data_IF_253354211843
#
_entry.id   IF_253354211843
#
_cell.length_a   1.000
_cell.length_b   1.000
_cell.length_c   1.000
_cell.angle_alpha   90.00
_cell.angle_beta   90.00
_cell.angle_gamma   90.00
#
_symmetry.space_group_name_H-M   'P 1'
#
loop_
_entity.id
_entity.type
_entity.pdbx_description
1 polymer ?
#
# COMPACT_ATOMS: atom_id res chain seq x y z
N UNK A 1 -59.15 11.32 16.97
CA UNK A 1 -59.39 10.05 16.05
C UNK A 1 -58.23 9.05 16.19
N UNK A 2 -58.83 8.00 17.36
CA UNK A 2 -58.43 6.63 18.02
C UNK A 2 -57.55 6.10 16.87
N UNK A 3 -56.57 5.84 16.37
CA UNK A 3 -56.16 4.71 15.74
C UNK A 3 -55.66 3.31 16.96
N UNK A 4 -56.59 2.57 16.81
CA UNK A 4 -56.48 1.29 17.16
C UNK A 4 -55.54 0.01 16.67
N UNK A 5 -54.32 -0.62 16.80
CA UNK A 5 -53.43 -1.33 16.54
C UNK A 5 -54.78 -2.75 16.13
N UNK A 6 -54.85 -3.05 14.97
CA UNK A 6 -55.13 -4.41 14.43
C UNK A 6 -53.87 -5.99 14.74
N UNK A 7 -54.33 -6.55 15.93
CA UNK A 7 -53.07 -7.53 16.32
C UNK A 7 -53.83 -8.59 15.82
N UNK A 8 -53.44 -9.12 15.18
CA UNK A 8 -53.94 -10.71 14.70
C UNK A 8 -52.77 -11.63 14.99
N UNK A 9 -53.81 -12.28 16.00
CA UNK A 9 -53.25 -13.31 16.31
C UNK A 9 -53.15 -14.90 15.65
N UNK A 10 -51.78 -14.96 15.31
CA UNK A 10 -52.03 -16.44 14.37
C UNK A 10 -51.40 -17.31 15.79
N UNK A 11 -51.73 -18.10 15.80
CA UNK A 11 -51.66 -19.24 16.89
C UNK A 11 -50.21 -19.97 16.49
N UNK A 12 -49.09 -20.13 16.45
CA UNK A 12 -47.49 -20.41 16.49
C UNK A 12 -47.79 -21.79 16.92
N UNK A 13 -48.02 -22.92 16.44
CA UNK A 13 -47.88 -24.35 16.39
C UNK A 13 -46.23 -23.97 16.65
N UNK A 14 -46.01 -24.70 18.14
CA UNK A 14 -44.59 -24.90 18.35
C UNK A 14 -44.15 -26.25 17.62
N UNK A 15 -43.81 -26.54 16.33
CA UNK A 15 -42.99 -27.76 16.31
C UNK A 15 -41.83 -27.50 16.57
N UNK A 16 -41.40 -28.46 17.79
CA UNK A 16 -40.63 -29.04 17.88
C UNK A 16 -39.79 -29.23 16.90
N UNK A 17 -38.37 -28.68 16.31
CA UNK A 17 -37.84 -29.34 15.33
C UNK A 17 -37.06 -29.68 16.31
N UNK A 18 -36.91 -31.06 16.20
CA UNK A 18 -35.12 -31.64 16.43
C UNK A 18 -34.65 -31.80 15.34
N UNK A 19 -33.70 -31.02 15.66
CA UNK A 19 -32.50 -30.87 14.66
C UNK A 19 -31.87 -32.51 15.53
N UNK A 20 -32.00 -33.31 14.27
CA UNK A 20 -31.21 -34.77 14.56
C UNK A 20 -29.91 -34.32 13.58
N UNK A 21 -28.91 -33.72 14.25
CA UNK A 21 -27.46 -34.04 13.46
C UNK A 21 -27.37 -34.87 13.00
N UNK A 22 -27.76 -35.45 11.13
CA UNK A 22 -26.51 -36.03 10.57
C UNK A 22 -25.39 -35.13 10.15
N UNK A 23 -24.40 -35.12 11.09
CA UNK A 23 -23.41 -34.77 10.82
C UNK A 23 -22.32 -35.09 9.67
N UNK A 24 -22.80 -36.46 9.76
CA UNK A 24 -22.10 -37.34 8.47
C UNK A 24 -22.85 -36.98 7.25
N UNK A 25 -23.80 -36.83 7.13
CA UNK A 25 -24.46 -36.48 5.70
C UNK A 25 -24.53 -35.04 5.01
N UNK A 26 -24.07 -34.17 5.87
CA UNK A 26 -24.01 -32.81 5.68
C UNK A 26 -22.32 -32.90 5.31
N UNK A 27 -21.53 -33.63 5.67
CA UNK A 27 -20.14 -32.92 4.84
C UNK A 27 -20.45 -33.76 3.45
N UNK A 28 -20.59 -35.00 3.50
CA UNK A 28 -20.56 -35.92 2.33
C UNK A 28 -21.21 -34.75 1.34
N UNK A 29 -22.16 -34.32 1.03
CA UNK A 29 -22.89 -33.52 0.42
C UNK A 29 -22.29 -32.34 -0.18
N UNK A 30 -21.63 -31.35 0.98
CA UNK A 30 -20.62 -30.41 0.95
C UNK A 30 -19.87 -30.42 0.15
N UNK A 31 -18.92 -31.79 0.32
CA UNK A 31 -17.54 -32.59 -0.30
C UNK A 31 -18.27 -32.58 -2.12
N UNK A 32 -19.56 -33.63 -2.08
CA UNK A 32 -20.15 -33.64 -3.56
C UNK A 32 -20.72 -32.05 -4.41
N UNK A 33 -20.89 -31.37 -3.57
CA UNK A 33 -21.25 -30.22 -3.78
C UNK A 33 -20.38 -29.23 -4.28
N UNK A 34 -19.20 -29.38 -3.44
CA UNK A 34 -17.41 -28.72 -3.62
C UNK A 34 -16.74 -29.19 -5.05
N UNK A 35 -16.84 -30.55 -5.18
CA UNK A 35 -16.56 -31.60 -6.11
C UNK A 35 -16.54 -30.96 -7.44
N UNK A 36 -17.89 -30.46 -7.91
CA UNK A 36 -18.87 -29.95 -8.72
C UNK A 36 -18.31 -28.57 -9.19
N UNK A 37 -17.98 -27.57 -8.45
CA UNK A 37 -17.61 -26.06 -8.54
C UNK A 37 -16.45 -26.17 -9.51
N UNK A 38 -16.30 -24.96 -10.56
CA UNK A 38 -15.38 -24.80 -10.70
C UNK A 38 -14.37 -24.39 -9.99
N UNK A 39 -12.52 -24.59 -10.41
CA UNK A 39 -11.76 -24.78 -9.30
C UNK A 39 -11.58 -22.87 -8.68
N UNK A 40 -11.72 -22.08 -9.76
CA UNK A 40 -12.13 -20.73 -8.80
C UNK A 40 -13.17 -20.71 -7.78
N UNK A 41 -14.27 -21.18 -8.20
CA UNK A 41 -15.24 -21.04 -7.12
C UNK A 41 -14.78 -21.83 -5.38
N UNK A 42 -14.32 -23.10 -5.77
CA UNK A 42 -14.03 -23.19 -4.66
C UNK A 42 -12.78 -22.90 -4.04
N UNK A 43 -12.01 -22.14 -4.18
CA UNK A 43 -10.79 -21.05 -3.42
C UNK A 43 -11.74 -19.85 -2.56
N UNK A 44 -13.04 -19.71 -3.16
CA UNK A 44 -13.90 -18.93 -2.09
C UNK A 44 -14.54 -18.92 -1.27
N UNK A 45 -15.18 -20.52 -1.22
CA UNK A 45 -15.63 -21.10 -0.12
C UNK A 45 -14.99 -21.20 1.13
N UNK A 46 -15.72 -21.55 2.13
CA UNK A 46 -15.31 -21.97 3.25
C UNK A 46 -15.33 -23.12 3.37
N UNK A 47 -14.00 -23.99 3.57
CA UNK A 47 -14.01 -25.29 3.88
C UNK A 47 -15.04 -25.94 5.09
N UNK A 48 -15.26 -25.10 6.06
CA UNK A 48 -16.14 -25.57 6.79
C UNK A 48 -17.97 -25.28 6.72
N UNK A 49 -17.75 -24.35 5.66
CA UNK A 49 -19.19 -23.76 5.28
C UNK A 49 -20.35 -23.10 6.03
N UNK A 50 -19.92 -22.80 7.28
CA UNK A 50 -19.86 -22.24 8.52
C UNK A 50 -20.06 -20.75 7.72
N UNK A 51 -19.17 -19.71 7.10
CA UNK A 51 -18.96 -18.41 7.25
C UNK A 51 -19.48 -18.10 5.37
N UNK A 52 -20.64 -17.28 5.65
CA UNK A 52 -21.34 -16.99 3.80
C UNK A 52 -20.26 -16.53 3.38
N UNK A 53 -19.92 -17.13 1.79
CA UNK A 53 -19.29 -17.27 1.05
C UNK A 53 -18.78 -15.58 0.23
N UNK A 54 -19.46 -15.11 0.79
CA UNK A 54 -19.62 -14.13 0.04
C UNK A 54 -18.69 -12.34 1.28
N UNK A 55 -18.54 -12.89 2.36
CA UNK A 55 -18.15 -12.51 3.75
C UNK A 55 -16.43 -13.38 3.27
N UNK A 56 -16.50 -14.55 3.21
CA UNK A 56 -15.02 -15.41 3.21
C UNK A 56 -14.21 -14.98 2.42
N UNK A 57 -15.05 -14.60 1.19
CA UNK A 57 -14.36 -14.14 -0.18
C UNK A 57 -12.94 -13.18 0.09
N UNK A 58 -13.88 -11.56 1.30
CA UNK A 58 -12.98 -10.83 1.80
C UNK A 58 -11.44 -11.13 2.35
N UNK A 59 -11.87 -11.98 3.11
CA UNK A 59 -10.74 -12.90 3.93
C UNK A 59 -9.97 -13.53 3.00
N UNK A 60 -10.47 -14.35 2.26
CA UNK A 60 -9.35 -14.66 0.82
C UNK A 60 -8.75 -13.77 0.49
N UNK A 61 -8.79 -12.60 -0.10
CA UNK A 61 -8.50 -11.67 -0.67
C UNK A 61 -7.61 -10.93 -0.17
N UNK A 62 -7.62 -10.58 1.35
CA UNK A 62 -6.60 -10.42 2.31
C UNK A 62 -5.56 -11.12 2.71
N UNK A 63 -6.13 -12.49 2.28
CA UNK A 63 -4.89 -13.43 2.77
C UNK A 63 -4.01 -13.68 1.45
N UNK A 64 -4.52 -13.60 0.10
CA UNK A 64 -3.78 -13.66 -0.58
C UNK A 64 -3.09 -12.20 -1.46
N UNK A 65 -3.31 -11.15 -0.93
CA UNK A 65 -2.49 -9.80 -0.96
C UNK A 65 -1.29 -9.81 -0.01
N UNK A 66 -1.95 -10.20 1.18
CA UNK A 66 -0.69 -10.26 2.54
C UNK A 66 0.23 -11.46 1.64
N UNK A 67 0.02 -12.35 1.23
CA UNK A 67 0.70 -13.92 0.75
C UNK A 67 1.89 -12.86 -0.65
N UNK A 68 0.87 -12.37 -1.57
CA UNK A 68 2.05 -11.67 -2.33
C UNK A 68 2.92 -10.64 -1.51
N UNK A 69 2.38 -10.07 -0.93
CA UNK A 69 3.40 -8.90 -0.29
C UNK A 69 4.36 -9.46 0.46
N UNK A 70 4.59 -10.41 1.16
CA UNK A 70 5.34 -11.02 1.49
C UNK A 70 6.39 -11.94 0.62
N UNK A 71 5.87 -12.47 -0.44
CA UNK A 71 6.79 -13.24 -1.20
C UNK A 71 7.57 -11.87 -1.92
N UNK A 72 7.17 -10.88 -2.28
CA UNK A 72 7.62 -9.72 -2.98
C UNK A 72 8.98 -9.31 -2.10
N UNK A 73 8.23 -8.92 -0.77
CA UNK A 73 9.47 -8.37 -0.14
C UNK A 73 10.52 -9.35 0.62
N UNK A 74 9.91 -11.14 0.16
CA UNK A 74 11.41 -12.07 0.40
C UNK A 74 12.50 -11.57 -0.82
N UNK A 75 11.85 -11.76 -2.52
CA UNK A 75 12.58 -11.20 -3.48
C UNK A 75 13.53 -10.31 -3.53
N UNK A 76 12.94 -8.59 -2.81
CA UNK A 76 13.64 -7.82 -2.54
C UNK A 76 14.68 -7.83 -1.95
N UNK A 77 14.67 -8.64 -0.63
CA UNK A 77 15.53 -8.63 0.53
C UNK A 77 16.42 -9.54 0.03
N UNK A 78 16.13 -10.73 -0.57
CA UNK A 78 17.56 -11.85 -1.27
C UNK A 78 18.03 -10.78 -2.68
N UNK A 79 17.75 -9.58 -3.60
CA UNK A 79 18.74 -9.31 -4.63
C UNK A 79 19.16 -8.31 -3.85
N UNK A 80 18.74 -7.18 -2.74
CA UNK A 80 19.83 -6.53 -1.53
C UNK A 80 20.90 -7.11 -1.34
N UNK A 81 20.67 -8.47 -0.43
CA UNK A 81 21.55 -9.08 0.16
C UNK A 81 22.57 -9.40 -1.69
N UNK A 82 22.06 -10.08 -2.12
CA UNK A 82 23.15 -10.42 -3.37
C UNK A 82 23.69 -9.90 -3.86
N UNK A 83 22.83 -8.47 -3.91
CA UNK A 83 23.79 -7.56 -4.59
C UNK A 83 24.73 -6.80 -3.72
N UNK A 84 24.96 -6.66 -2.27
CA UNK A 84 25.58 -6.52 -1.52
C UNK A 84 26.75 -7.51 -1.26
N UNK A 85 26.51 -8.75 -1.82
CA UNK A 85 27.62 -10.11 -1.20
C UNK A 85 28.19 -9.94 -2.52
N UNK A 86 27.77 -9.40 -3.92
CA UNK A 86 28.16 -9.75 -4.77
C UNK A 86 29.16 -8.29 -5.44
N UNK A 87 29.23 -7.18 -4.35
CA UNK A 87 30.10 -5.66 -4.19
C UNK A 87 31.07 -6.20 -3.35
N UNK A 88 30.99 -7.21 -2.15
CA UNK A 88 32.16 -7.65 -1.56
C UNK A 88 33.16 -8.72 -1.67
N UNK A 89 32.55 -9.74 -2.84
CA UNK A 89 33.17 -10.88 -3.16
C UNK A 89 33.50 -11.03 -4.73
N UNK A 90 32.85 -9.95 -5.17
CA UNK A 90 33.09 -10.12 -7.08
C UNK A 90 33.00 -8.68 -7.69
N UNK A 91 33.64 -7.48 -7.05
CA UNK A 91 33.88 -6.50 -7.60
C UNK A 91 33.91 -5.99 -9.30
N UNK A 92 35.18 -7.50 -9.36
CA UNK A 92 35.07 -7.27 -10.71
C UNK A 92 34.60 -7.41 -11.61
N UNK A 93 32.84 -8.06 -11.22
CA UNK A 93 31.57 -7.81 -12.55
C UNK A 93 31.12 -6.40 -12.45
N UNK A 94 31.41 -5.63 -11.68
CA UNK A 94 30.79 -4.46 -11.68
C UNK A 94 32.06 -3.26 -12.56
N UNK A 95 33.26 -3.49 -12.84
CA UNK A 95 34.60 -2.60 -13.22
C UNK A 95 33.81 -1.59 -13.81
N UNK A 96 32.63 -1.80 -14.85
CA UNK A 96 31.92 -0.80 -15.94
C UNK A 96 31.85 0.50 -14.84
N UNK A 97 31.63 -0.17 -13.73
CA UNK A 97 31.05 1.74 -12.83
C UNK A 97 32.25 1.81 -11.67
N UNK A 98 33.54 1.17 -11.96
CA UNK A 98 34.46 1.32 -10.75
C UNK A 98 35.27 2.67 -12.01
N UNK A 99 35.99 3.33 -11.42
CA UNK A 99 37.05 4.64 -11.85
C UNK A 99 38.65 3.47 -12.15
N UNK A 100 38.86 4.10 -13.03
CA UNK A 100 39.87 3.27 -13.22
C UNK A 100 41.02 3.05 -12.28
N UNK A 101 41.77 2.23 -11.91
CA UNK A 101 42.55 1.36 -11.08
C UNK A 101 41.99 1.66 -9.72
N UNK A 102 40.69 1.34 -9.35
CA UNK A 102 39.83 0.89 -8.52
C UNK A 102 39.32 -0.68 -8.37
N UNK A 103 39.93 -0.81 -7.63
CA UNK A 103 39.76 -2.63 -7.08
C UNK A 103 38.65 -2.81 -6.27
N UNK A 104 38.36 -1.88 -5.58
CA UNK A 104 37.03 -2.11 -4.32
C UNK A 104 36.26 -1.36 -4.63
N UNK A 105 35.06 -1.58 -4.58
CA UNK A 105 33.67 -0.61 -4.74
C UNK A 105 33.71 0.03 -3.42
N UNK A 106 33.49 1.53 -3.89
CA UNK A 106 33.34 2.46 -2.68
C UNK A 106 32.11 2.35 -1.63
N UNK A 107 32.45 2.57 -0.50
CA UNK A 107 31.27 2.20 0.65
C UNK A 107 29.67 2.54 0.61
N UNK A 108 29.61 4.02 -0.50
CA UNK A 108 28.92 4.59 -0.82
C UNK A 108 27.68 3.60 -1.58
N UNK A 109 28.26 3.26 -2.00
CA UNK A 109 27.05 1.76 -3.39
C UNK A 109 26.29 0.94 -2.05
N UNK A 110 27.06 0.63 -0.93
CA UNK A 110 26.65 -0.58 -0.06
C UNK A 110 25.20 -0.07 0.82
N UNK A 111 25.28 1.63 0.74
CA UNK A 111 24.34 2.36 1.52
C UNK A 111 22.43 2.06 0.61
N UNK A 112 22.65 1.91 -0.80
CA UNK A 112 21.36 1.74 -1.48
C UNK A 112 20.94 0.06 -1.33
N UNK A 113 21.44 -0.81 -0.89
CA UNK A 113 20.82 -1.94 -1.11
C UNK A 113 21.17 -2.57 0.48
N UNK A 114 22.03 -1.90 1.20
CA UNK A 114 21.46 -1.93 2.78
C UNK A 114 20.61 -1.47 3.04
N UNK A 115 19.86 -0.47 2.74
CA UNK A 115 18.55 0.06 3.57
C UNK A 115 17.88 -0.59 2.46
N UNK A 116 17.41 -0.99 1.61
CA UNK A 116 16.17 -1.80 0.63
C UNK A 116 16.39 -3.27 1.40
N UNK A 117 17.60 -3.51 1.84
CA UNK A 117 17.06 -5.04 2.39
C UNK A 117 16.71 -4.93 4.19
N UNK A 118 17.53 -3.57 4.91
CA UNK A 118 16.52 -3.43 6.09
C UNK A 118 14.81 -3.22 6.12
N UNK A 119 14.63 -2.20 5.07
CA UNK A 119 13.34 -2.09 4.98
C UNK A 119 12.19 -3.17 4.62
N UNK A 120 12.69 -4.12 3.41
CA UNK A 120 12.40 -4.71 2.74
C UNK A 120 12.09 -6.27 4.20
N UNK A 121 13.12 -6.06 4.91
CA UNK A 121 13.07 -7.28 5.71
C UNK A 121 11.68 -6.62 6.86
N UNK A 122 11.65 -5.81 7.43
CA UNK A 122 10.80 -4.86 8.32
C UNK A 122 9.51 -5.04 7.71
N UNK A 123 9.51 -4.85 6.48
CA UNK A 123 8.09 -4.76 5.56
C UNK A 123 7.46 -6.41 5.79
N UNK A 124 8.46 -7.36 5.45
CA UNK A 124 8.42 -8.96 5.88
C UNK A 124 7.43 -9.61 7.03
N UNK A 125 8.37 -8.87 8.21
CA UNK A 125 7.32 -8.92 9.74
C UNK A 125 6.29 -8.91 9.55
N UNK A 126 5.90 -7.46 9.33
CA UNK A 126 5.01 -6.50 9.46
C UNK A 126 3.80 -7.19 9.06
N UNK A 127 4.24 -7.81 7.47
CA UNK A 127 3.10 -8.34 6.58
C UNK A 127 2.40 -10.14 7.17
N UNK A 128 3.34 -10.59 7.78
CA UNK A 128 3.97 -11.59 8.18
C UNK A 128 2.94 -11.89 9.60
N UNK A 129 2.90 -11.00 10.69
CA UNK A 129 1.82 -10.59 11.51
C UNK A 129 0.63 -10.47 11.11
N UNK A 130 0.16 -9.39 10.26
CA UNK A 130 -0.80 -9.48 9.53
C UNK A 130 -1.61 -10.16 9.05
N UNK A 131 -0.56 -11.32 7.98
CA UNK A 131 -1.25 -12.68 7.87
C UNK A 131 -2.10 -13.54 9.04
N UNK A 132 -1.22 -13.47 9.83
CA UNK A 132 -1.51 -14.86 11.13
C UNK A 132 -3.02 -13.83 12.05
N UNK A 133 -2.69 -12.62 12.27
CA UNK A 133 -3.90 -11.70 12.75
C UNK A 133 -5.05 -12.43 11.51
N UNK A 134 -4.84 -12.03 10.30
CA UNK A 134 -5.85 -12.62 9.32
C UNK A 134 -6.42 -14.09 9.83
N UNK A 135 -5.70 -14.92 10.03
CA UNK A 135 -6.20 -16.24 10.09
C UNK A 135 -7.04 -16.43 11.09
N UNK A 136 -6.38 -15.80 12.50
CA UNK A 136 -7.28 -15.84 13.95
C UNK A 136 -8.45 -14.94 13.94
N UNK A 137 -8.18 -14.24 13.13
CA UNK A 137 -10.01 -13.44 12.79
C UNK A 137 -10.88 -14.18 12.15
N UNK A 138 -10.71 -15.08 10.95
CA UNK A 138 -11.42 -16.04 10.34
C UNK A 138 -11.62 -16.94 11.10
N UNK A 139 -10.91 -17.46 11.90
CA UNK A 139 -11.46 -18.46 13.14
C UNK A 139 -11.73 -18.33 13.98
N UNK A 140 -11.83 -17.06 14.73
CA UNK A 140 -12.79 -16.67 15.88
C UNK A 140 -13.87 -16.31 15.26
N UNK A 141 -14.25 -15.60 13.90
CA UNK A 141 -15.29 -15.17 13.30
C UNK A 141 -16.39 -16.95 13.15
N UNK A 142 -15.78 -17.50 12.53
CA UNK A 142 -15.98 -18.62 12.64
C UNK A 142 -16.85 -19.96 14.11
N UNK A 143 -15.73 -19.61 14.78
CA UNK A 143 -16.70 -19.36 16.33
C UNK A 143 -17.70 -19.16 17.02
N UNK A 144 -17.89 -17.38 16.72
CA UNK A 144 -18.85 -16.76 16.50
C UNK A 144 -20.31 -17.39 15.77
N UNK A 145 -20.18 -16.89 14.88
CA UNK A 145 -21.37 -17.91 13.84
C UNK A 145 -21.81 -19.01 14.58
N UNK A 146 -20.92 -20.39 14.73
CA UNK A 146 -21.44 -21.29 15.24
C UNK A 146 -22.02 -20.85 16.83
N UNK A 147 -21.94 -20.13 17.62
CA UNK A 147 -22.40 -19.77 18.50
C UNK A 147 -23.86 -18.99 18.71
N UNK A 148 -24.23 -18.66 17.32
CA UNK A 148 -25.12 -17.87 16.76
C UNK A 148 -25.12 -16.54 16.86
N UNK A 149 -24.06 -16.24 17.16
CA UNK A 149 -23.43 -14.29 17.28
C UNK A 149 -23.60 -13.98 15.73
N UNK A 150 -24.40 -13.01 15.32
CA UNK A 150 -23.91 -12.62 13.98
C UNK A 150 -23.87 -11.13 14.25
N UNK A 151 -22.42 -10.52 13.74
CA UNK A 151 -22.07 -9.29 14.42
C UNK A 151 -21.25 -9.13 12.78
N UNK A 152 -20.85 -7.89 12.88
CA UNK A 152 -19.40 -7.60 12.18
C UNK A 152 -18.42 -7.88 12.89
N UNK A 153 -17.07 -8.82 12.46
CA UNK A 153 -15.83 -8.65 12.84
C UNK A 153 -15.08 -7.23 12.98
N UNK A 154 -14.90 -6.89 13.95
CA UNK A 154 -13.96 -6.12 14.64
C UNK A 154 -12.87 -5.48 13.26
N UNK A 155 -12.14 -6.68 13.10
CA UNK A 155 -11.13 -6.68 12.04
C UNK A 155 -11.55 -6.48 10.35
N UNK A 156 -12.90 -6.48 10.30
CA UNK A 156 -13.40 -5.94 9.23
C UNK A 156 -13.80 -4.74 9.06
N UNK A 157 -13.92 -3.86 10.12
CA UNK A 157 -14.18 -2.50 10.57
C UNK A 157 -12.94 -1.69 10.41
N UNK A 158 -11.67 -2.17 11.34
CA UNK A 158 -10.19 -2.11 10.84
C UNK A 158 -9.72 -1.87 9.61
N UNK A 159 -10.03 -3.04 9.11
CA UNK A 159 -9.30 -3.20 7.79
C UNK A 159 -10.04 -2.05 6.55
N UNK A 160 -11.36 -1.82 6.78
CA UNK A 160 -12.00 -0.71 6.01
C UNK A 160 -11.47 0.65 6.13
N UNK A 161 -11.16 1.20 7.63
CA UNK A 161 -11.02 2.50 7.88
C UNK A 161 -9.22 2.57 7.88
N UNK A 162 -8.20 1.41 7.69
CA UNK A 162 -6.78 1.12 7.73
C UNK A 162 -6.62 1.18 5.70
N UNK A 163 -7.60 0.75 5.25
CA UNK A 163 -7.89 0.77 3.38
C UNK A 163 -8.30 2.39 3.21
N UNK A 164 -8.95 2.95 3.82
CA UNK A 164 -9.48 4.51 3.56
C UNK A 164 -8.08 5.69 4.08
N UNK A 165 -7.65 5.20 5.18
CA UNK A 165 -6.65 5.90 5.37
C UNK A 165 -5.35 6.19 4.73
N UNK A 166 -4.76 4.53 4.48
CA UNK A 166 -3.91 4.38 3.28
C UNK A 166 -4.34 4.91 2.05
N UNK A 167 -5.85 4.94 1.33
CA UNK A 167 -5.58 5.46 0.29
C UNK A 167 -5.66 6.79 0.18
N UNK A 168 -5.61 7.45 0.78
CA UNK A 168 -5.48 8.96 1.21
C UNK A 168 -4.63 9.36 1.44
N UNK A 169 -3.36 8.70 2.77
CA UNK A 169 -2.18 8.94 2.65
C UNK A 169 -1.12 8.91 1.05
N UNK A 170 -1.20 7.40 0.68
CA UNK A 170 -0.91 7.45 -1.05
C UNK A 170 -1.51 8.37 -1.39
N UNK A 171 -2.43 8.78 -2.13
CA UNK A 171 -2.96 9.88 -2.89
C UNK A 171 -1.80 11.21 -2.56
N UNK A 172 -1.54 11.35 -1.26
CA UNK A 172 -0.64 13.16 -1.13
C UNK A 172 0.76 12.38 -1.22
N UNK A 173 1.32 11.40 -1.19
CA UNK A 173 1.91 10.98 -1.19
C UNK A 173 2.51 10.94 -3.10
N UNK A 174 1.49 10.77 -3.57
CA UNK A 174 1.63 10.56 -5.42
C UNK A 174 1.69 11.98 -5.69
N UNK A 175 1.22 12.72 -5.20
CA UNK A 175 1.12 14.17 -5.68
C UNK A 175 2.26 15.06 -5.19
N UNK A 176 2.58 14.76 -4.05
CA UNK A 176 4.53 14.85 -3.24
C UNK A 176 5.69 14.72 -4.72
N UNK A 177 5.45 13.50 -4.66
CA UNK A 177 6.47 12.45 -6.08
C UNK A 177 6.15 13.81 -7.32
N UNK A 178 4.84 13.83 -7.59
CA UNK A 178 4.29 14.13 -8.73
C UNK A 178 5.05 15.52 -9.02
N UNK A 179 4.84 16.62 -7.47
CA UNK A 179 4.83 17.61 -7.67
C UNK A 179 6.84 18.41 -7.42
N UNK A 180 7.23 17.43 -6.92
CA UNK A 180 8.93 17.63 -6.60
C UNK A 180 9.74 17.15 -7.79
N UNK A 181 9.26 16.01 -8.06
CA UNK A 181 10.00 15.30 -9.46
C UNK A 181 9.52 16.12 -10.45
N UNK A 182 8.50 16.95 -10.78
CA UNK A 182 8.24 17.45 -11.97
C UNK A 182 8.52 19.05 -11.46
N UNK A 183 8.85 19.56 -10.71
CA UNK A 183 9.78 20.85 -10.50
C UNK A 183 11.15 20.51 -10.64
N UNK A 184 11.43 19.34 -9.89
CA UNK A 184 13.07 19.14 -10.08
C UNK A 184 13.25 18.98 -11.90
N UNK A 185 12.43 18.41 -12.66
CA UNK A 185 12.66 18.16 -14.20
C UNK A 185 12.40 19.44 -15.01
N UNK A 186 11.57 20.20 -14.67
CA UNK A 186 11.20 21.54 -14.69
C UNK A 186 12.77 22.64 -14.67
N UNK A 187 13.02 22.32 -13.39
CA UNK A 187 14.13 23.26 -13.04
C UNK A 187 15.36 22.93 -13.56
N UNK A 188 16.32 21.40 -13.85
CA UNK A 188 16.92 20.88 -14.66
C UNK A 188 16.91 21.15 -16.15
N UNK A 189 16.16 21.01 -16.84
CA UNK A 189 15.71 21.30 -17.83
C UNK A 189 15.84 22.58 -18.21
N UNK A 190 15.38 23.30 -17.43
CA UNK A 190 15.38 25.22 -17.57
C UNK A 190 16.72 25.55 -17.52
N UNK A 191 18.13 24.92 -16.44
CA UNK A 191 19.31 25.04 -16.59
C UNK A 191 20.13 24.45 -17.12
N UNK A 192 19.90 23.41 -18.02
CA UNK A 192 20.99 22.59 -18.66
C UNK A 192 21.74 23.47 -19.73
N UNK A 193 21.19 24.63 -19.96
CA UNK A 193 21.76 25.51 -20.93
C UNK A 193 22.25 26.38 -20.33
N UNK A 194 21.68 27.04 -18.96
CA UNK A 194 22.00 28.59 -18.66
C UNK A 194 23.34 28.68 -17.94
N UNK A 195 24.14 29.52 -18.09
CA UNK A 195 24.94 30.48 -17.40
C UNK A 195 24.35 31.41 -16.32
N UNK A 196 25.16 31.16 -15.43
CA UNK A 196 24.31 32.67 -14.40
C UNK A 196 25.95 32.85 -13.82
N UNK A 197 26.26 34.01 -14.11
CA UNK A 197 27.77 34.25 -13.54
C UNK A 197 28.54 33.48 -13.23
N UNK A 198 28.99 33.41 -12.22
CA UNK A 198 30.60 32.18 -11.94
C UNK A 198 29.36 30.64 -11.50
N UNK A 199 28.10 30.46 -11.95
CA UNK A 199 27.49 29.57 -11.71
C UNK A 199 27.63 28.65 -13.08
N UNK A 200 28.20 27.96 -13.59
CA UNK A 200 27.96 27.31 -15.19
C UNK A 200 27.13 26.15 -15.24
N UNK A 201 26.01 26.34 -14.97
CA UNK A 201 25.41 24.95 -14.94
C UNK A 201 25.37 23.97 -16.44
N UNK A 202 25.71 24.96 -17.52
CA UNK A 202 25.71 24.12 -18.81
C UNK A 202 26.88 23.25 -18.65
N UNK A 203 28.39 23.48 -18.19
CA UNK A 203 29.64 23.32 -18.11
C UNK A 203 29.26 21.56 -16.86
N UNK A 204 28.52 22.23 -15.94
CA UNK A 204 28.51 21.16 -14.46
C UNK A 204 27.42 19.98 -15.30
N UNK A 205 26.35 20.41 -15.92
CA UNK A 205 25.36 19.19 -16.23
C UNK A 205 26.11 18.76 -17.76
N UNK A 206 25.85 19.19 -18.38
CA UNK A 206 27.14 18.29 -19.68
C UNK A 206 28.02 17.70 -19.05
N UNK A 207 28.90 17.79 -18.34
CA UNK A 207 30.40 16.84 -17.62
C UNK A 207 29.52 16.05 -17.05
N UNK A 208 28.29 15.94 -15.66
CA UNK A 208 27.89 14.92 -15.55
C UNK A 208 27.06 13.85 -15.98
N UNK A 209 26.39 14.73 -17.01
CA UNK A 209 25.60 13.46 -17.59
C UNK A 209 26.26 13.64 -19.78
N UNK A 210 26.23 12.93 -20.40
CA UNK A 210 26.82 12.92 -21.47
C UNK A 210 25.33 13.04 -22.74
N UNK A 211 24.24 12.77 -22.27
CA UNK A 211 23.07 13.83 -22.76
C UNK A 211 21.52 14.13 -21.88
N UNK A 212 21.76 15.43 -21.76
CA UNK A 212 20.80 15.62 -20.43
C UNK A 212 19.11 15.58 -20.97
N UNK A 213 19.21 15.44 -22.22
CA UNK A 213 17.85 15.21 -22.70
C UNK A 213 16.93 14.23 -22.33
N UNK A 214 18.09 12.98 -22.41
CA UNK A 214 17.59 11.58 -22.30
C UNK A 214 17.06 11.49 -20.54
N UNK A 215 17.86 12.45 -19.60
CA UNK A 215 17.22 12.19 -18.36
C UNK A 215 16.15 13.00 -17.90
N UNK A 216 16.25 13.70 -19.08
CA UNK A 216 14.41 14.66 -19.09
C UNK A 216 13.41 13.30 -19.19
N UNK A 217 13.92 12.82 -20.39
CA UNK A 217 12.77 11.98 -20.77
C UNK A 217 12.42 10.70 -19.92
N UNK A 218 13.49 10.45 -19.32
CA UNK A 218 13.67 9.51 -18.36
C UNK A 218 12.92 9.65 -17.03
N UNK A 219 13.34 11.16 -16.84
CA UNK A 219 12.66 11.73 -15.49
C UNK A 219 10.77 11.35 -16.06
N UNK A 220 10.50 12.35 -16.97
CA UNK A 220 8.93 12.53 -17.67
C UNK A 220 8.31 10.82 -17.45
N UNK A 221 9.35 9.74 -18.05
CA UNK A 221 8.47 8.12 -17.83
C UNK A 221 8.66 7.68 -16.48
N UNK A 222 9.43 8.06 -15.79
CA UNK A 222 9.74 7.56 -14.21
C UNK A 222 7.50 8.05 -13.51
N UNK A 223 7.68 9.60 -13.51
CA UNK A 223 6.31 10.82 -13.35
C UNK A 223 5.07 9.90 -13.97
N UNK A 224 5.17 9.16 -15.19
CA UNK A 224 4.17 8.73 -15.64
C UNK A 224 3.82 6.93 -15.13
N UNK A 225 4.69 6.35 -14.99
CA UNK A 225 4.97 4.91 -14.78
C UNK A 225 4.38 5.26 -12.84
N UNK A 226 4.55 6.40 -12.10
CA UNK A 226 4.00 7.00 -10.77
C UNK A 226 2.63 6.44 -11.03
N UNK A 227 2.70 7.40 -11.76
CA UNK A 227 0.96 8.06 -11.67
C UNK A 227 -0.20 6.55 -12.68
N UNK A 228 0.90 5.70 -13.00
CA UNK A 228 0.35 3.92 -13.73
C UNK A 228 -0.04 3.55 -12.64
N UNK A 229 1.06 3.71 -11.78
CA UNK A 229 1.03 2.58 -10.66
C UNK A 229 0.01 3.22 -9.67
N UNK A 230 -0.05 4.32 -9.41
CA UNK A 230 -0.92 4.75 -8.37
C UNK A 230 -2.74 4.72 -9.02
N UNK A 231 -2.61 4.91 -9.78
CA UNK A 231 -4.45 4.27 -10.13
C UNK A 231 -4.23 2.94 -10.14
N UNK A 232 -3.90 1.87 -10.87
CA UNK A 232 -3.91 0.57 -10.42
C UNK A 232 -4.29 -0.09 -9.25
N UNK A 233 -3.08 0.77 -8.56
CA UNK A 233 -3.40 0.60 -6.57
C UNK A 233 -4.53 1.13 -6.19
N UNK A 234 -4.99 2.37 -6.55
CA UNK A 234 -6.48 2.87 -6.11
C UNK A 234 -7.62 2.05 -6.35
N UNK A 235 -7.37 1.79 -8.18
CA UNK A 235 -8.81 1.07 -8.07
C UNK A 235 -8.51 -0.42 -7.46
N UNK A 236 -7.63 -0.95 -7.31
CA UNK A 236 -7.88 -2.22 -6.65
C UNK A 236 -8.15 -1.78 -5.10
N UNK A 237 -7.87 -1.15 -4.35
CA UNK A 237 -8.34 -0.61 -3.33
C UNK A 237 -9.53 -0.14 -3.35
N UNK A 238 -10.23 0.75 -4.26
CA UNK A 238 -12.09 0.72 -4.00
C UNK A 238 -12.64 0.06 -4.39
N UNK A 239 -12.30 -1.01 -5.63
CA UNK A 239 -12.69 -2.77 -5.09
C UNK A 239 -12.98 -2.84 -4.12
N UNK A 240 -11.67 -2.87 -3.19
CA UNK A 240 -11.93 -3.97 -2.00
C UNK A 240 -12.96 -2.78 -0.60
N UNK A 241 -13.07 -2.22 -0.76
CA UNK A 241 -13.48 -1.02 0.41
C UNK A 241 -14.98 -1.76 -0.36
N UNK A 242 -15.45 -1.62 -1.60
CA UNK A 242 -16.47 -1.40 -2.26
C UNK A 242 -17.30 -2.99 -1.98
N UNK A 243 -16.28 -4.28 -2.22
CA UNK A 243 -16.50 -5.49 -1.50
C UNK A 243 -17.03 -5.51 -0.18
N UNK A 244 -15.97 -5.04 0.79
CA UNK A 244 -16.62 -4.93 2.02
C UNK A 244 -17.66 -4.02 2.19
N UNK A 245 -18.30 -3.00 1.80
CA UNK A 245 -19.27 -2.56 2.20
C UNK A 245 -20.81 -3.44 1.21
N UNK A 246 -20.20 -3.98 0.20
CA UNK A 246 -21.54 -5.10 -0.37
C UNK A 246 -21.92 -5.84 0.79
N UNK A 247 -20.70 -6.55 1.14
CA UNK A 247 -20.95 -7.97 2.21
C UNK A 247 -21.17 -7.78 3.35
N UNK A 248 -20.92 -6.38 4.01
CA UNK A 248 -20.89 -6.61 5.29
C UNK A 248 -22.35 -5.17 6.02
N UNK A 249 -22.51 -4.52 4.51
CA UNK A 249 -23.72 -3.29 4.72
C UNK A 249 -23.63 -2.06 5.61
N UNK A 250 -24.72 -1.44 5.53
CA UNK A 250 -24.51 -0.18 6.56
C UNK A 250 -24.90 0.03 7.99
N UNK A 251 -25.04 -1.58 8.31
CA UNK A 251 -25.73 -1.27 9.91
C UNK A 251 -24.16 -1.37 10.90
N UNK A 252 -23.06 -1.65 10.23
CA UNK A 252 -22.07 -1.60 11.06
C UNK A 252 -21.16 -0.67 10.79
N UNK A 253 -21.48 0.50 9.86
CA UNK A 253 -20.44 1.64 9.39
C UNK A 253 -21.13 3.01 9.54
N UNK A 254 -20.69 3.63 10.37
CA UNK A 254 -20.99 5.28 10.57
C UNK A 254 -20.44 5.98 9.32
N UNK A 255 -21.30 6.03 8.46
CA UNK A 255 -20.62 6.66 7.22
C UNK A 255 -20.81 7.98 7.37
N UNK A 256 -21.49 8.74 8.49
CA UNK A 256 -20.77 10.12 8.74
C UNK A 256 -19.51 10.67 9.50
N UNK A 257 -19.10 9.38 10.38
CA UNK A 257 -17.58 9.31 11.20
C UNK A 257 -17.03 9.13 9.95
N UNK A 258 -17.01 7.82 9.35
CA UNK A 258 -15.82 7.86 8.43
C UNK A 258 -15.83 8.60 7.43
N UNK A 259 -16.96 9.26 6.69
CA UNK A 259 -16.76 10.95 5.87
C UNK A 259 -15.97 11.51 6.70
N UNK A 260 -16.13 11.74 7.98
CA UNK A 260 -15.25 13.03 8.83
C UNK A 260 -13.84 12.36 8.94
N UNK A 261 -13.41 11.05 9.33
CA UNK A 261 -12.27 11.10 8.91
C UNK A 261 -11.94 10.79 8.14
N UNK A 262 -12.54 10.90 6.88
CA UNK A 262 -11.48 11.00 5.47
C UNK A 262 -10.90 12.30 5.47
N UNK A 263 -12.14 12.91 5.57
CA UNK A 263 -11.94 14.58 5.18
C UNK A 263 -10.46 15.20 6.67
N UNK A 264 -10.43 14.59 7.61
CA UNK A 264 -9.93 15.22 8.38
C UNK A 264 -8.51 14.13 7.84
N UNK A 265 -8.01 13.58 7.51
CA UNK A 265 -7.10 12.63 6.78
C UNK A 265 -6.18 13.46 5.61
N UNK A 266 -7.38 14.25 4.63
CA UNK A 266 -7.16 14.81 3.84
C UNK A 266 -6.89 16.07 4.39
N UNK A 267 -6.93 16.83 5.31
CA UNK A 267 -6.56 17.93 5.88
C UNK A 267 -5.77 17.92 6.78
N UNK A 268 -4.89 17.43 6.84
CA UNK A 268 -3.98 16.38 7.80
C UNK A 268 -2.74 16.35 6.49
N UNK A 269 -2.96 15.53 5.55
CA UNK A 269 -1.97 15.14 4.83
C UNK A 269 -1.62 16.80 3.91
N UNK A 270 -2.48 17.65 3.11
CA UNK A 270 -2.92 18.74 2.56
C UNK A 270 -1.81 19.78 3.68
N UNK A 271 -2.05 19.78 4.60
CA UNK A 271 -1.40 20.51 5.58
C UNK A 271 0.40 20.16 5.73
N UNK A 272 0.84 18.89 5.58
CA UNK A 272 2.18 18.45 5.93
C UNK A 272 2.64 18.33 3.91
N UNK A 273 1.54 18.37 3.32
CA UNK A 273 2.15 19.02 1.77
C UNK A 273 2.47 20.10 1.83
N UNK A 274 1.82 21.12 1.84
CA UNK A 274 2.05 22.84 1.84
C UNK A 274 3.34 23.05 2.75
N UNK A 275 3.20 22.69 3.99
CA UNK A 275 4.67 23.12 4.80
C UNK A 275 5.60 22.48 4.26
N UNK A 276 5.57 21.11 3.76
CA UNK A 276 7.13 20.65 3.02
C UNK A 276 7.55 21.18 1.60
N UNK A 277 6.33 21.83 0.96
CA UNK A 277 6.34 22.90 -0.32
C UNK A 277 7.20 24.47 0.35
N UNK A 278 6.59 24.71 1.58
CA UNK A 278 6.81 26.11 2.07
C UNK A 278 8.74 25.87 2.02
N UNK A 279 8.97 24.73 2.91
CA UNK A 279 10.33 24.02 3.77
C UNK A 279 11.01 24.60 2.45
N UNK A 280 10.48 23.57 1.38
CA UNK A 280 11.46 23.51 0.09
C UNK A 280 11.95 24.82 -0.63
N UNK A 281 10.72 25.73 -0.50
CA UNK A 281 10.97 27.05 -1.24
C UNK A 281 11.95 28.08 -0.50
N UNK A 282 12.03 28.09 0.88
CA UNK A 282 12.40 28.88 2.36
C UNK A 282 14.11 28.33 1.81
N UNK A 283 14.10 27.13 2.21
CA UNK A 283 15.37 26.71 2.11
C UNK A 283 16.74 26.81 1.70
N UNK A 284 16.38 27.22 0.29
CA UNK A 284 17.42 27.75 -0.99
C UNK A 284 17.72 29.02 -0.25
N UNK A 285 16.70 30.04 0.03
CA UNK A 285 16.90 31.38 -0.20
C UNK A 285 17.84 31.57 1.31
N UNK A 286 17.13 30.88 2.36
CA UNK A 286 18.40 30.86 3.75
C UNK A 286 19.86 30.39 3.14
N UNK A 287 19.57 29.60 2.30
CA UNK A 287 20.99 29.09 2.22
C UNK A 287 21.99 29.90 1.68
N UNK A 288 21.04 30.69 0.37
CA UNK A 288 22.01 31.77 -0.34
C UNK A 288 22.12 32.96 0.37
N UNK A 289 21.43 33.80 1.59
CA UNK A 289 21.90 34.54 2.27
C UNK A 289 22.72 33.94 3.08
N UNK A 290 22.76 32.89 3.53
CA UNK A 290 23.83 32.80 4.88
C UNK A 290 25.29 32.97 4.00
N UNK A 291 25.43 32.00 2.06
CA UNK A 291 26.45 32.31 2.13
C UNK A 291 26.98 33.49 1.55
N UNK A 292 25.93 34.22 0.94
CA UNK A 292 26.24 35.54 0.84
C UNK A 292 26.81 36.37 1.85
N UNK A 293 26.46 36.43 3.04
CA UNK A 293 26.64 37.22 4.42
C UNK A 293 28.24 36.58 4.31
N UNK A 294 28.44 35.23 4.38
CA UNK A 294 30.03 34.60 4.53
C UNK A 294 30.87 34.97 3.85
N UNK A 295 30.60 34.86 2.31
CA UNK A 295 31.69 35.83 1.24
C UNK A 295 31.72 36.74 1.65
N UNK A 296 30.50 37.60 2.27
CA UNK A 296 30.93 39.71 1.97
C UNK A 296 31.43 39.86 3.49
N UNK A 297 31.77 38.89 4.23
CA UNK A 297 32.56 39.12 5.77
C UNK A 297 34.18 38.55 5.32
N UNK A 298 34.28 37.98 4.06
CA UNK A 298 36.14 37.57 3.56
C UNK A 298 36.49 38.81 3.00
N UNK A 299 35.70 39.53 2.25
CA UNK A 299 36.35 40.44 1.05
C UNK A 299 36.24 42.15 2.22
#
# INVERSE_FOLDING_TARGET
MDIKPIISGEKEDNKKFSIKRDETNNMENLEIKTKSLPSNVKKTLDPYGVIPNGIFKVFVAEKRIKKFNILFFITIFLVSLTTSLLFAFAPSLFQKFLKDGQTKIVWGWYIIPSILGVLSFIALIFDAIELSGIRRSVEYYREQINQGISFTPPFVINLYEKLMRKQVRRTWLVVAIIFYLGLFTLTFWGLKDKKWGALDFNKWIHSSFSNPDLIVYVLCCIILGVLVLFIIGSISRKKRMVDIQMFFGNEVMNYNELAKERSNAHKYWSKVFFISVLVSLVLPIIILLIVKRIVRKKV
#
